data_IF_191841635480
#
_entry.id   IF_191841635480
#
_cell.length_a   1.000
_cell.length_b   1.000
_cell.length_c   1.000
_cell.angle_alpha   90.00
_cell.angle_beta   90.00
_cell.angle_gamma   90.00
#
_symmetry.space_group_name_H-M   'P 1'
#
loop_
_entity.id
_entity.type
_entity.pdbx_description
1 polymer ?
#
# COMPACT_ATOMS: atom_id res chain seq x y z
N UNK A 1 -7.81 -1.03 5.65
CA UNK A 1 -7.79 -1.36 4.07
C UNK A 1 -6.83 -0.45 3.51
N UNK A 2 -6.72 0.62 2.85
CA UNK A 2 -5.54 0.97 2.21
C UNK A 2 -4.54 0.82 1.87
N UNK A 3 -3.86 0.43 3.55
CA UNK A 3 -3.01 -0.26 3.94
C UNK A 3 -2.54 -1.62 3.50
N UNK A 4 -3.58 -2.23 4.33
CA UNK A 4 -3.60 -3.47 3.80
C UNK A 4 -3.90 -4.40 2.97
N UNK A 5 -4.16 -3.51 2.02
CA UNK A 5 -4.69 -4.19 0.54
C UNK A 5 -3.60 -3.79 -0.82
N UNK A 6 -3.01 -2.70 -0.45
CA UNK A 6 -2.42 -2.05 -1.30
C UNK A 6 -3.17 -1.40 -2.63
N UNK A 7 -4.67 -1.12 -2.26
CA UNK A 7 -5.41 -1.33 -3.51
C UNK A 7 -4.85 0.43 -3.95
N UNK A 8 -5.83 0.90 -4.67
CA UNK A 8 -6.47 2.10 -5.29
C UNK A 8 -7.29 3.03 -4.54
N UNK A 9 -7.41 4.09 -4.19
CA UNK A 9 -8.34 4.93 -3.77
C UNK A 9 -10.12 4.57 -4.43
N UNK A 10 -10.08 4.34 -6.08
CA UNK A 10 -10.95 4.31 -6.86
C UNK A 10 -11.74 2.98 -6.42
N UNK A 11 -10.63 1.74 -6.21
CA UNK A 11 -11.09 0.65 -6.05
C UNK A 11 -11.61 0.53 -4.92
N UNK A 12 -11.51 1.30 -3.95
CA UNK A 12 -11.73 1.22 -2.13
C UNK A 12 -12.74 1.47 -2.19
N UNK A 13 -13.43 3.02 -3.15
CA UNK A 13 -14.66 3.36 -2.99
C UNK A 13 -15.81 2.86 -3.83
N UNK A 14 -15.18 2.38 -4.91
CA UNK A 14 -16.39 1.54 -6.04
C UNK A 14 -16.43 0.13 -5.46
N UNK A 15 -15.81 -0.46 -4.43
CA UNK A 15 -16.08 -2.01 -3.79
C UNK A 15 -17.64 -1.82 -3.03
N UNK A 16 -18.64 -2.78 -3.53
CA UNK A 16 -19.70 -3.23 -3.91
C UNK A 16 -20.00 -4.07 -2.60
N UNK A 17 -20.99 -4.03 -1.86
CA UNK A 17 -21.50 -4.79 -0.84
C UNK A 17 -21.69 -6.44 -1.47
N UNK A 18 -22.68 -6.31 -2.54
CA UNK A 18 -22.84 -7.79 -3.11
C UNK A 18 -21.76 -8.51 -3.55
N UNK A 19 -20.63 -7.81 -3.75
CA UNK A 19 -19.10 -8.19 -4.05
C UNK A 19 -18.27 -8.75 -3.06
N UNK A 20 -18.69 -8.53 -1.68
CA UNK A 20 -17.86 -8.61 -0.45
C UNK A 20 -18.32 -9.81 0.38
N UNK A 21 -17.88 -10.93 -0.17
CA UNK A 21 -17.97 -12.07 1.31
C UNK A 21 -16.79 -12.00 2.51
N UNK A 22 -17.68 -10.91 3.30
CA UNK A 22 -17.16 -11.35 4.45
C UNK A 22 -16.50 -12.99 5.39
N UNK A 23 -17.43 -13.80 5.19
CA UNK A 23 -17.17 -15.11 5.79
C UNK A 23 -15.85 -16.07 5.05
N UNK A 24 -15.61 -15.94 3.80
CA UNK A 24 -14.64 -16.38 3.17
C UNK A 24 -13.80 -15.25 3.16
N UNK A 25 -13.45 -13.95 3.44
CA UNK A 25 -12.70 -13.26 3.16
C UNK A 25 -12.17 -12.92 1.80
N UNK A 26 -13.30 -12.54 1.06
CA UNK A 26 -13.21 -12.10 -0.42
C UNK A 26 -13.89 -11.12 -0.65
N UNK A 27 -13.01 -10.63 -1.76
CA UNK A 27 -14.13 -9.57 -2.92
C UNK A 27 -13.91 -10.19 -4.25
N UNK A 28 -15.20 -9.56 -4.76
CA UNK A 28 -14.90 -9.29 -6.58
C UNK A 28 -14.68 -7.67 -7.18
N UNK A 29 -13.02 -7.32 -7.60
CA UNK A 29 -13.25 -6.50 -7.87
C UNK A 29 -14.11 -6.23 -9.63
N UNK A 30 -14.76 -5.56 -10.02
CA UNK A 30 -15.33 -5.34 -10.97
C UNK A 30 -14.17 -4.66 -12.11
N UNK A 31 -14.58 -5.07 -13.83
CA UNK A 31 -14.16 -4.64 -14.99
C UNK A 31 -14.14 -3.64 -14.56
N UNK A 32 -15.57 -2.74 -14.73
CA UNK A 32 -16.06 -1.48 -15.19
C UNK A 32 -15.72 -0.50 -13.98
N UNK A 33 -15.09 -0.39 -12.37
CA UNK A 33 -15.00 0.03 -11.68
C UNK A 33 -13.26 -0.09 -11.20
N UNK A 34 -12.64 -0.20 -12.03
CA UNK A 34 -10.89 -0.65 -11.95
C UNK A 34 -10.42 -0.12 -13.43
N UNK A 35 -9.02 0.08 -12.70
CA UNK A 35 -8.34 0.93 -13.85
C UNK A 35 -7.45 -0.59 -14.52
N UNK A 36 -7.62 -1.62 -13.74
CA UNK A 36 -7.28 -2.54 -14.81
C UNK A 36 -8.07 -3.35 -15.81
N UNK A 37 -9.27 -2.87 -15.72
CA UNK A 37 -10.13 -3.46 -16.59
C UNK A 37 -10.36 -4.56 -16.47
N UNK A 38 -10.54 -5.72 -15.79
CA UNK A 38 -10.91 -7.00 -15.26
C UNK A 38 -11.17 -7.19 -13.97
N UNK A 39 -11.65 -8.62 -14.57
CA UNK A 39 -12.95 -8.66 -12.96
C UNK A 39 -11.65 -9.71 -12.23
N UNK A 40 -11.62 -9.63 -10.65
CA UNK A 40 -10.53 -10.44 -10.06
C UNK A 40 -11.38 -10.73 -8.64
N UNK A 41 -11.05 -12.07 -8.13
CA UNK A 41 -11.28 -12.18 -7.27
C UNK A 41 -10.39 -12.06 -5.94
N UNK A 42 -10.23 -11.36 -4.74
CA UNK A 42 -9.31 -11.16 -4.33
C UNK A 42 -9.65 -11.78 -2.49
N UNK A 43 -8.25 -12.31 -2.46
CA UNK A 43 -8.23 -12.49 -0.87
C UNK A 43 -7.96 -11.14 -0.18
N UNK A 44 -9.04 -11.22 1.05
CA UNK A 44 -8.88 -10.14 1.90
C UNK A 44 -8.09 -10.78 3.56
N UNK A 45 -6.44 -9.77 4.26
CA UNK A 45 -6.36 -10.50 5.26
C UNK A 45 -7.44 -10.06 6.31
N UNK A 46 -7.88 -11.48 7.49
CA UNK A 46 -8.61 -11.33 8.56
C UNK A 46 -9.16 -10.29 9.05
N UNK A 47 -7.80 -9.21 9.34
CA UNK A 47 -7.91 -8.20 9.73
C UNK A 47 -8.68 -6.63 8.97
N UNK A 48 -8.39 -7.17 7.78
CA UNK A 48 -8.97 -6.04 6.75
C UNK A 48 -10.50 -6.58 6.62
N UNK A 49 -11.22 -7.50 7.38
CA UNK A 49 -12.79 -8.12 7.10
C UNK A 49 -13.03 -7.73 8.48
N UNK A 50 -12.30 -7.94 9.25
CA UNK A 50 -12.45 -7.31 10.86
C UNK A 50 -12.89 -5.51 11.08
N UNK A 51 -12.08 -5.11 9.60
CA UNK A 51 -12.53 -3.95 10.10
C UNK A 51 -13.70 -3.98 9.20
N UNK A 52 -13.73 -3.85 7.91
CA UNK A 52 -14.91 -3.72 7.37
C UNK A 52 -16.24 -4.51 7.93
N UNK A 53 -16.24 -5.31 8.74
CA UNK A 53 -17.55 -5.39 9.48
C UNK A 53 -18.11 -4.28 10.08
N UNK A 54 -16.75 -3.46 10.96
CA UNK A 54 -17.28 -2.51 11.31
C UNK A 54 -17.61 -1.22 10.78
N UNK A 55 -18.02 -1.32 9.71
CA UNK A 55 -18.39 -0.14 8.94
C UNK A 55 -19.89 -0.63 8.81
N UNK A 56 -20.80 0.37 9.46
CA UNK A 56 -21.67 0.44 9.45
C UNK A 56 -22.55 1.02 7.72
N UNK A 57 -22.70 0.58 7.00
CA UNK A 57 -23.67 0.91 6.11
C UNK A 57 -24.46 -0.03 4.81
N UNK A 58 -25.82 0.26 5.06
CA UNK A 58 -27.24 0.04 4.22
C UNK A 58 -27.20 0.46 2.59
N UNK A 59 -26.12 1.53 2.47
CA UNK A 59 -26.03 1.41 0.81
C UNK A 59 -24.98 0.00 -0.02
N UNK A 60 -25.22 0.20 -1.30
CA UNK A 60 -24.61 -0.60 -2.58
C UNK A 60 -23.10 -1.27 -2.05
N UNK A 61 -21.91 0.45 -1.59
CA UNK A 61 -20.72 0.61 -1.70
C UNK A 61 -20.60 0.06 -0.01
N UNK A 62 -19.40 -0.62 0.59
CA UNK A 62 -18.72 -0.97 1.77
C UNK A 62 -18.36 0.75 2.52
N UNK A 63 -17.66 1.56 1.40
CA UNK A 63 -17.00 2.84 2.20
C UNK A 63 -17.78 4.01 1.23
N UNK A 64 -19.15 4.01 1.69
CA UNK A 64 -20.39 5.20 1.16
C UNK A 64 -19.44 6.33 0.84
N UNK A 65 -19.24 7.28 -0.45
CA UNK A 65 -18.93 8.10 -0.48
C UNK A 65 -19.54 8.99 -1.95
N UNK A 66 -20.46 10.05 -1.00
CA UNK A 66 -20.68 10.60 -2.14
C UNK A 66 -20.56 12.38 -2.52
N UNK A 67 -19.49 12.16 -2.23
CA UNK A 67 -18.57 13.20 -2.60
C UNK A 67 -17.56 12.88 -3.95
N UNK A 68 -16.73 13.90 -4.50
CA UNK A 68 -15.62 13.56 -5.15
C UNK A 68 -14.69 12.96 -4.61
N UNK A 69 -14.13 12.14 -5.29
CA UNK A 69 -12.76 11.53 -4.76
C UNK A 69 -11.75 12.70 -3.99
N UNK A 70 -11.08 13.27 -4.92
CA UNK A 70 -10.04 14.26 -3.86
C UNK A 70 -10.93 14.40 -2.59
N UNK A 71 -11.90 14.85 -2.07
CA UNK A 71 -12.36 15.22 -0.92
C UNK A 71 -11.85 14.53 0.11
N UNK A 72 -11.53 13.00 -0.38
CA UNK A 72 -11.05 11.76 0.83
C UNK A 72 -9.60 12.26 0.98
N UNK A 73 -8.63 12.74 0.10
CA UNK A 73 -7.30 13.62 0.13
C UNK A 73 -7.38 14.63 1.45
N UNK A 74 -8.60 15.26 1.22
CA UNK A 74 -8.46 16.12 2.37
C UNK A 74 -9.08 15.89 3.94
N UNK A 75 -9.86 14.91 3.91
CA UNK A 75 -10.15 14.41 5.11
C UNK A 75 -8.67 13.58 5.67
N UNK A 76 -8.09 12.69 4.57
CA UNK A 76 -6.89 12.00 5.16
C UNK A 76 -5.92 13.31 5.37
N UNK A 77 -5.72 14.17 5.04
CA UNK A 77 -4.95 15.37 5.31
C UNK A 77 -5.32 15.52 6.91
N UNK A 78 -6.50 15.99 6.55
CA UNK A 78 -7.04 16.43 8.42
C UNK A 78 -6.42 15.47 9.81
N UNK A 79 -6.96 13.60 8.94
CA UNK A 79 -6.79 12.96 10.12
C UNK A 79 -4.89 13.04 10.61
N UNK A 80 -4.19 13.53 9.63
CA UNK A 80 -2.88 13.40 9.97
C UNK A 80 -2.22 14.54 10.22
N UNK A 81 -2.68 15.69 10.08
CA UNK A 81 -2.91 17.35 10.77
C UNK A 81 -3.01 16.98 12.00
N UNK A 82 -4.14 16.22 12.57
CA UNK A 82 -4.57 15.79 14.13
C UNK A 82 -3.65 15.01 14.76
N UNK A 83 -3.08 13.65 14.15
CA UNK A 83 -1.80 13.10 14.39
C UNK A 83 -0.44 13.54 14.06
N UNK A 84 -0.51 14.86 13.91
CA UNK A 84 0.49 15.81 14.32
C UNK A 84 1.80 15.24 13.32
N UNK A 85 1.74 15.27 11.92
CA UNK A 85 2.00 14.23 10.95
C UNK A 85 2.83 15.38 10.34
N UNK A 86 4.07 15.33 10.11
CA UNK A 86 4.70 16.56 9.38
C UNK A 86 6.01 15.91 8.30
N UNK A 87 5.73 16.07 7.25
CA UNK A 87 6.84 15.35 5.96
C UNK A 87 7.71 16.47 5.77
N UNK A 88 8.95 15.93 5.61
CA UNK A 88 9.49 17.29 4.78
C UNK A 88 9.37 17.39 3.16
N UNK A 89 9.46 18.22 3.07
CA UNK A 89 8.98 18.93 1.20
C UNK A 89 10.41 18.85 1.02
N UNK A 90 10.45 18.09 -0.25
CA UNK A 90 12.29 18.06 -0.86
C UNK A 90 11.99 19.16 -2.33
N UNK A 91 10.66 19.58 -2.39
CA UNK A 91 10.59 20.21 -3.70
C UNK A 91 10.09 21.90 -3.88
N UNK A 92 10.93 22.01 -5.37
CA UNK A 92 10.91 23.69 -5.00
C UNK A 92 9.53 24.67 -5.37
N UNK A 93 8.64 24.46 -4.41
CA UNK A 93 7.01 24.92 -4.93
C UNK A 93 6.36 25.97 -3.78
N UNK A 94 5.68 26.49 -3.90
CA UNK A 94 4.79 27.37 -2.87
C UNK A 94 3.97 25.64 -2.04
N UNK A 95 4.58 25.39 -0.75
CA UNK A 95 4.03 25.03 -0.08
C UNK A 95 2.64 25.04 0.05
N UNK A 96 2.00 23.97 0.37
CA UNK A 96 0.21 24.33 0.97
C UNK A 96 0.13 23.05 2.30
N UNK A 97 -1.02 22.93 2.49
CA UNK A 97 -1.50 21.55 3.44
C UNK A 97 -0.59 20.61 3.02
N UNK A 98 -0.78 19.91 1.72
CA UNK A 98 -0.85 18.73 1.08
C UNK A 98 0.87 18.28 0.93
N UNK A 99 1.18 19.24 1.36
CA UNK A 99 3.14 19.10 1.15
C UNK A 99 3.80 18.35 2.50
N UNK A 100 2.92 17.79 3.63
CA UNK A 100 3.59 17.70 4.93
C UNK A 100 3.15 16.28 5.49
N UNK A 101 2.14 15.81 4.55
CA UNK A 101 1.20 14.53 4.66
C UNK A 101 1.60 13.95 3.54
N UNK A 102 1.29 12.40 3.71
CA UNK A 102 0.98 11.06 3.00
C UNK A 102 -0.22 11.29 2.17
N UNK A 103 -0.23 10.86 0.77
CA UNK A 103 -1.43 10.52 -0.03
C UNK A 103 -1.70 9.17 0.04
N UNK A 104 -2.79 8.20 -0.51
CA UNK A 104 -3.39 7.52 -0.72
C UNK A 104 -2.29 6.73 -1.59
N UNK A 105 -1.45 7.09 -2.69
CA UNK A 105 -0.80 6.48 -3.39
C UNK A 105 0.98 5.84 -2.13
N UNK A 106 1.18 6.47 -0.68
CA UNK A 106 2.08 6.46 -0.22
C UNK A 106 1.82 5.20 0.51
N UNK A 107 0.66 5.23 1.01
CA UNK A 107 -0.13 4.20 1.91
C UNK A 107 0.29 2.75 0.90
N UNK A 108 0.10 2.42 -0.54
CA UNK A 108 0.25 1.58 -1.27
C UNK A 108 1.76 1.58 -1.96
N UNK A 109 2.55 2.48 -1.92
CA UNK A 109 3.85 2.33 -1.91
C UNK A 109 4.05 1.66 -0.66
N UNK A 110 3.72 2.16 0.70
CA UNK A 110 3.96 1.12 1.82
C UNK A 110 3.59 0.26 1.79
N UNK A 111 2.73 -0.18 1.37
CA UNK A 111 2.57 -1.68 1.68
C UNK A 111 2.95 -2.83 0.23
N UNK A 112 3.28 -1.92 -0.59
CA UNK A 112 4.67 -3.21 -1.54
C UNK A 112 5.39 -2.96 -0.61
N UNK A 113 6.06 -1.84 -0.21
CA UNK A 113 7.91 -1.98 1.06
C UNK A 113 8.04 -3.01 1.68
N UNK A 114 6.70 -2.46 2.09
CA UNK A 114 7.27 -3.47 3.66
C UNK A 114 6.69 -5.16 3.27
N UNK A 115 5.89 -5.47 2.31
CA UNK A 115 5.98 -6.81 1.31
C UNK A 115 7.03 -7.45 0.29
N UNK A 116 7.77 -6.55 -0.11
CA UNK A 116 8.75 -6.89 -1.12
C UNK A 116 9.72 -7.75 -0.85
N UNK A 117 9.90 -8.70 -0.10
CA UNK A 117 11.00 -9.48 0.74
C UNK A 117 10.49 -10.45 1.25
N UNK A 118 8.80 -10.56 1.68
CA UNK A 118 7.97 -11.43 2.07
C UNK A 118 6.84 -12.38 1.51
N UNK A 119 6.70 -11.49 -0.08
CA UNK A 119 6.21 -12.09 -0.96
C UNK A 119 6.64 -12.52 -1.98
N UNK A 120 6.11 -13.12 -2.96
CA UNK A 120 6.51 -13.43 -4.55
C UNK A 120 6.23 -11.95 -5.39
N UNK A 121 6.71 -11.93 -6.34
CA UNK A 121 6.78 -11.06 -7.30
C UNK A 121 5.60 -10.94 -7.92
N UNK A 122 4.89 -12.67 -7.85
CA UNK A 122 3.61 -12.51 -8.69
C UNK A 122 2.38 -12.51 -7.32
N UNK A 123 3.25 -12.93 -6.18
CA UNK A 123 1.75 -12.76 -5.37
C UNK A 123 1.72 -10.86 -4.96
N UNK A 124 2.18 -10.28 -4.91
CA UNK A 124 2.68 -8.99 -4.63
C UNK A 124 2.21 -8.08 -6.06
N UNK A 125 2.24 -8.47 -7.15
CA UNK A 125 1.56 -8.33 -8.30
C UNK A 125 -0.22 -8.32 -7.88
N UNK A 126 -0.30 -9.63 -7.83
CA UNK A 126 -1.44 -9.66 -7.36
C UNK A 126 -2.35 -9.18 -6.81
N UNK A 127 -1.86 -8.91 -5.56
CA UNK A 127 -2.87 -8.40 -4.84
C UNK A 127 -2.52 -6.89 -5.10
N UNK A 128 -2.17 -6.48 -5.09
CA UNK A 128 -1.82 -4.57 -5.89
C UNK A 128 -2.24 -4.78 -6.68
N UNK A 129 -2.83 -5.49 -8.08
CA UNK A 129 -3.65 -5.03 -9.11
C UNK A 129 -2.66 -4.96 -10.18
N UNK A 130 -1.42 -4.67 -10.21
CA UNK A 130 -0.64 -4.21 -11.20
C UNK A 130 -0.53 -5.01 -12.38
N UNK A 131 -0.83 -3.81 -13.61
CA UNK A 131 -0.68 -4.14 -14.92
C UNK A 131 0.16 -4.74 -15.38
N UNK A 132 1.21 -3.88 -15.43
CA UNK A 132 2.70 -4.50 -15.52
C UNK A 132 3.77 -4.97 -14.48
N UNK A 133 4.28 -5.67 -14.97
CA UNK A 133 5.32 -6.68 -14.06
C UNK A 133 6.30 -5.64 -13.55
N UNK A 134 7.02 -4.38 -14.07
CA UNK A 134 7.87 -3.12 -14.29
C UNK A 134 7.33 -2.46 -13.01
N UNK A 135 6.16 -2.17 -12.83
CA UNK A 135 6.15 -1.28 -11.79
C UNK A 135 5.95 -2.27 -10.26
N UNK A 136 5.94 -3.56 -9.74
CA UNK A 136 6.07 -4.54 -9.01
C UNK A 136 7.47 -4.54 -8.93
N UNK A 137 8.35 -4.23 -9.84
CA UNK A 137 10.15 -5.11 -9.99
C UNK A 137 10.90 -3.87 -9.40
N UNK A 138 10.41 -2.37 -9.45
CA UNK A 138 10.67 -1.37 -8.65
C UNK A 138 10.92 -1.73 -7.30
N UNK A 139 9.96 -2.14 -6.50
CA UNK A 139 9.93 -2.92 -4.88
C UNK A 139 10.96 -3.49 -4.59
N UNK A 140 10.73 -4.37 -5.47
CA UNK A 140 11.73 -5.69 -5.26
C UNK A 140 12.78 -5.37 -5.35
N UNK A 141 13.65 -4.54 -6.25
CA UNK A 141 14.44 -4.50 -6.74
C UNK A 141 15.36 -3.39 -5.73
N UNK A 142 14.48 -2.48 -5.16
CA UNK A 142 14.84 -1.53 -4.41
C UNK A 142 15.20 -2.27 -2.91
N UNK A 143 14.13 -2.86 -2.37
CA UNK A 143 14.34 -3.58 -1.22
C UNK A 143 15.81 -5.19 -1.77
N UNK A 144 16.00 -5.95 -2.54
CA UNK A 144 17.30 -6.74 -2.50
C UNK A 144 18.11 -6.03 -3.08
N UNK A 145 18.31 -4.88 -3.60
CA UNK A 145 20.01 -4.04 -4.46
C UNK A 145 21.12 -3.50 -3.22
N UNK A 146 20.17 -3.43 -2.01
CA UNK A 146 21.34 -3.20 -0.76
C UNK A 146 21.77 -3.96 -0.33
N UNK A 147 20.67 -4.99 0.60
CA UNK A 147 21.43 -6.18 1.37
C UNK A 147 22.27 -7.10 0.34
N UNK A 148 21.99 -7.17 -1.02
CA UNK A 148 23.06 -8.21 -1.59
C UNK A 148 24.19 -7.20 -2.24
N UNK A 149 24.30 -5.77 -2.66
CA UNK A 149 25.32 -5.25 -2.43
C UNK A 149 26.19 -5.28 -1.65
N UNK A 150 26.01 -5.08 0.02
CA UNK A 150 26.42 -4.75 1.44
C UNK A 150 27.39 -6.18 1.43
N UNK A 151 26.47 -7.16 0.95
CA UNK A 151 27.22 -8.92 1.62
C UNK A 151 27.77 -9.00 0.39
N UNK A 152 28.14 -8.52 -0.72
CA UNK A 152 29.68 -8.73 -1.75
C UNK A 152 30.24 -7.47 -1.63
N UNK A 153 30.58 -6.60 -0.72
CA UNK A 153 31.39 -5.58 -0.59
C UNK A 153 32.81 -6.16 -0.39
N UNK A 154 33.60 -5.71 -0.87
CA UNK A 154 35.10 -6.09 -0.32
C UNK A 154 35.37 -5.45 1.03
N UNK A 155 35.65 -6.19 1.98
CA UNK A 155 36.42 -5.82 2.78
C UNK A 155 37.59 -5.90 3.09
N UNK A 156 38.58 -5.25 3.58
CA UNK A 156 40.06 -5.47 3.38
C UNK A 156 40.50 -5.88 4.96
N UNK A 157 41.13 -6.93 4.64
CA UNK A 157 41.51 -7.74 5.66
C UNK A 157 41.66 -7.15 6.76
N UNK A 158 42.52 -6.46 7.20
CA UNK A 158 42.16 -5.57 8.65
C UNK A 158 40.91 -5.16 9.28
N UNK A 159 40.23 -5.45 8.69
CA UNK A 159 38.34 -5.06 9.49
C UNK A 159 37.80 -6.65 9.59
N UNK A 160 38.56 -7.98 8.64
CA UNK A 160 37.60 -9.46 9.09
C UNK A 160 38.16 -9.69 10.26
N UNK A 161 38.58 -9.34 10.98
CA UNK A 161 39.04 -10.19 12.74
C UNK A 161 37.93 -9.49 13.69
N UNK A 162 37.31 -7.86 13.21
CA UNK A 162 36.72 -7.26 14.09
C UNK A 162 34.85 -7.46 14.20
N UNK A 163 34.78 -8.01 12.68
CA UNK A 163 33.47 -7.96 12.42
C UNK A 163 32.46 -9.14 13.77
N UNK A 164 33.74 -10.10 13.73
CA UNK A 164 33.31 -11.33 14.45
C UNK A 164 33.41 -11.00 16.25
N UNK A 165 33.47 -9.68 16.64
CA UNK A 165 33.62 -9.91 17.95
C UNK A 165 32.62 -8.48 18.58
N UNK A 166 31.51 -8.22 18.19
CA UNK A 166 30.74 -7.45 18.49
C UNK A 166 29.13 -7.09 18.31
N UNK A 167 28.47 -8.45 18.56
CA UNK A 167 27.19 -9.08 18.57
C UNK A 167 27.27 -9.38 20.05
N UNK A 168 26.70 -8.27 20.78
CA UNK A 168 25.83 -8.28 22.26
C UNK A 168 24.48 -7.67 21.92
#
# INVERSE_FOLDING_TARGET
VAYMTGWQIGDMIAMRREDLDMDAGTVITRWDDNKGKRDALVKLHPVVVEHLRRVPTFGPTVLPWNRHERTLYDEFARIQEKAEVHLPCREQHEHNRHCHVYAFHDLRRAFATMNADKLSADALQALMRHKSYSTTQKYINMARQMDQAVASLHVPDVLKGKTAAGGV
#
